data_IF_949759002141
#
_entry.id   IF_949759002141
#
_cell.length_a   1.000
_cell.length_b   1.000
_cell.length_c   1.000
_cell.angle_alpha   90.00
_cell.angle_beta   90.00
_cell.angle_gamma   90.00
#
_symmetry.space_group_name_H-M   'P 1'
#
loop_
_entity.id
_entity.type
_entity.pdbx_description
1 polymer ?
#
# COMPACT_ATOMS: atom_id res chain seq x y z
N UNK A 1 6.33 3.20 59.91
CA UNK A 1 7.11 3.23 58.61
C UNK A 1 6.64 2.52 57.19
N UNK A 2 5.49 1.46 57.39
CA UNK A 2 5.20 1.50 56.33
C UNK A 2 4.04 1.88 55.65
N UNK A 3 3.64 2.76 56.22
CA UNK A 3 2.18 4.63 55.30
C UNK A 3 2.92 4.95 54.27
N UNK A 4 4.22 5.16 54.89
CA UNK A 4 5.53 6.24 53.50
C UNK A 4 5.24 5.89 52.60
N UNK A 5 5.79 4.45 52.48
CA UNK A 5 6.04 4.05 50.79
C UNK A 5 4.72 3.76 50.23
N UNK A 6 3.58 3.89 50.16
CA UNK A 6 2.46 3.78 49.84
C UNK A 6 2.12 4.92 48.86
N UNK A 7 2.72 5.56 48.78
CA UNK A 7 2.30 6.76 47.76
C UNK A 7 3.45 7.80 47.48
N UNK A 8 4.60 6.98 47.47
CA UNK A 8 5.79 7.77 46.83
C UNK A 8 5.42 7.75 45.21
N UNK A 9 4.76 7.10 44.42
CA UNK A 9 4.25 7.36 43.55
C UNK A 9 3.56 8.70 43.26
N UNK A 10 3.10 9.19 43.86
CA UNK A 10 2.24 10.77 43.83
C UNK A 10 3.18 11.91 43.40
N UNK A 11 4.66 11.57 44.06
CA UNK A 11 5.30 12.14 43.95
C UNK A 11 6.22 12.26 42.47
N UNK A 12 5.30 13.72 41.85
CA UNK A 12 6.35 13.42 40.56
C UNK A 12 7.87 13.50 39.83
N UNK A 13 8.69 14.12 40.87
CA UNK A 13 10.32 14.03 40.86
C UNK A 13 10.45 12.49 41.59
N UNK A 14 10.15 11.77 42.60
CA UNK A 14 10.28 10.49 42.12
C UNK A 14 9.97 9.61 41.44
N UNK A 15 8.67 9.78 40.78
CA UNK A 15 8.26 8.70 39.96
C UNK A 15 9.02 9.03 38.82
N UNK A 16 9.74 10.69 38.05
CA UNK A 16 10.36 10.52 36.90
C UNK A 16 11.72 10.16 37.38
N UNK A 17 12.26 10.26 38.41
CA UNK A 17 13.66 9.53 38.83
C UNK A 17 13.78 7.74 38.77
N UNK A 18 12.67 7.34 39.77
CA UNK A 18 12.74 6.34 38.99
C UNK A 18 12.45 5.46 37.94
N UNK A 19 11.64 6.10 36.98
CA UNK A 19 11.01 5.38 35.41
C UNK A 19 12.14 6.05 34.77
N UNK A 20 12.85 7.14 34.08
CA UNK A 20 13.44 7.72 33.86
C UNK A 20 14.41 7.88 33.56
N UNK A 21 15.48 8.15 35.13
CA UNK A 21 16.61 8.29 35.70
C UNK A 21 17.36 6.88 35.76
N UNK A 22 16.35 6.12 36.72
CA UNK A 22 16.64 4.79 36.78
C UNK A 22 16.35 3.62 35.67
N UNK A 23 15.70 4.06 34.89
CA UNK A 23 15.25 3.28 33.65
C UNK A 23 14.39 2.06 34.18
N UNK A 24 13.67 1.90 35.74
CA UNK A 24 12.95 1.02 36.20
C UNK A 24 11.38 0.25 35.35
N UNK A 25 11.01 -0.31 34.96
CA UNK A 25 9.70 -0.94 34.22
C UNK A 25 8.76 -0.35 35.33
N UNK A 26 7.67 -0.25 35.07
CA UNK A 26 6.29 0.54 35.74
C UNK A 26 6.15 -0.99 36.51
N UNK A 27 6.34 -2.70 36.51
CA UNK A 27 5.91 -3.28 36.69
C UNK A 27 7.42 -3.09 38.54
N UNK A 28 8.79 -2.86 38.29
CA UNK A 28 9.81 -3.24 38.50
C UNK A 28 9.26 -2.36 40.25
N UNK A 29 8.93 -0.58 39.62
CA UNK A 29 8.66 0.27 40.63
C UNK A 29 7.29 -0.25 41.12
N UNK A 30 6.29 -0.64 40.37
CA UNK A 30 5.19 -1.29 41.13
C UNK A 30 5.71 -2.49 42.50
N UNK A 31 6.42 -3.49 42.10
CA UNK A 31 6.68 -4.58 42.90
C UNK A 31 7.58 -3.62 43.79
N UNK A 32 8.42 -3.06 43.82
CA UNK A 32 9.11 -2.08 45.07
C UNK A 32 8.01 -1.39 46.33
N UNK A 33 7.46 -0.79 45.92
CA UNK A 33 6.41 0.03 46.49
C UNK A 33 5.12 -0.95 47.19
N UNK A 34 4.98 -2.12 46.26
CA UNK A 34 4.08 -3.06 46.87
C UNK A 34 2.34 -2.70 45.79
N UNK A 35 2.28 -2.23 44.79
CA UNK A 35 1.26 -1.63 44.19
C UNK A 35 1.08 -2.09 42.77
N UNK A 36 0.08 -2.23 42.13
CA UNK A 36 -0.20 -2.55 40.58
C UNK A 36 0.48 -1.85 39.82
N UNK A 37 1.10 -2.76 38.74
CA UNK A 37 1.91 -1.63 37.84
C UNK A 37 1.05 -0.68 37.22
N UNK A 38 -0.24 -0.60 36.75
CA UNK A 38 -0.96 -0.02 36.07
C UNK A 38 -1.39 1.42 37.27
N UNK A 39 -1.18 1.26 38.15
CA UNK A 39 -1.71 2.24 39.28
C UNK A 39 -0.24 3.45 38.89
N UNK A 40 0.93 3.06 38.85
CA UNK A 40 2.09 3.52 38.21
C UNK A 40 1.72 4.62 36.80
N UNK A 41 1.48 3.28 35.90
CA UNK A 41 1.10 3.81 34.30
C UNK A 41 -0.03 5.47 34.25
N UNK A 42 -1.17 4.89 35.54
CA UNK A 42 -2.03 6.30 35.91
C UNK A 42 -1.48 7.32 35.95
N UNK A 43 -0.35 7.43 36.58
CA UNK A 43 0.30 8.45 37.95
C UNK A 43 1.05 8.91 36.63
N UNK A 44 1.94 7.95 36.07
CA UNK A 44 3.23 8.52 34.57
C UNK A 44 1.93 9.23 33.82
N UNK A 45 0.92 8.94 33.04
CA UNK A 45 0.19 9.88 32.56
C UNK A 45 -0.53 11.11 32.95
N UNK A 46 -0.94 11.15 34.44
CA UNK A 46 -1.08 12.22 35.11
C UNK A 46 0.05 13.34 34.97
N UNK A 47 1.20 12.93 35.41
CA UNK A 47 2.12 14.13 35.27
C UNK A 47 2.53 14.09 34.03
N UNK A 48 1.99 13.56 32.82
CA UNK A 48 2.55 14.00 31.01
C UNK A 48 4.32 13.56 31.52
N UNK A 49 4.32 12.32 32.08
CA UNK A 49 5.78 12.11 32.07
C UNK A 49 5.58 11.03 30.31
N UNK A 50 6.73 11.21 29.58
CA UNK A 50 6.85 11.26 28.20
C UNK A 50 7.34 9.41 28.54
N UNK A 51 6.67 8.67 27.53
CA UNK A 51 7.20 6.91 26.88
C UNK A 51 8.87 6.91 27.13
N UNK A 52 9.18 6.05 27.51
CA UNK A 52 11.15 5.56 27.66
C UNK A 52 10.87 5.39 25.86
N UNK A 53 12.00 5.83 25.30
CA UNK A 53 12.48 6.28 24.07
C UNK A 53 12.61 4.35 23.73
N UNK A 54 13.17 3.66 24.52
CA UNK A 54 12.93 2.18 24.28
C UNK A 54 11.19 1.59 23.57
N UNK A 55 10.07 2.61 24.35
CA UNK A 55 8.73 1.99 23.75
C UNK A 55 8.56 2.62 22.28
N UNK A 56 9.32 3.95 21.75
CA UNK A 56 8.78 4.45 20.66
C UNK A 56 9.22 3.40 19.37
N UNK A 57 10.10 3.09 19.50
CA UNK A 57 10.67 2.16 18.17
C UNK A 57 10.17 1.02 18.27
N UNK A 58 8.57 0.17 17.95
CA UNK A 58 7.74 -0.23 17.36
C UNK A 58 8.83 -1.50 16.73
N UNK A 59 7.85 -2.81 18.01
CA UNK A 59 8.69 -4.07 18.26
C UNK A 59 9.42 -4.63 16.94
N UNK A 60 10.99 -4.85 17.00
CA UNK A 60 11.66 -5.34 15.44
C UNK A 60 11.69 -6.98 15.62
N UNK A 61 11.01 -7.39 16.82
CA UNK A 61 10.85 -8.65 16.99
C UNK A 61 10.56 -9.91 15.51
N UNK A 62 9.89 -9.03 14.73
CA UNK A 62 9.40 -9.75 13.75
C UNK A 62 10.13 -9.45 12.49
N UNK A 63 11.13 -8.53 12.66
CA UNK A 63 11.47 -8.19 11.33
C UNK A 63 12.39 -8.50 10.82
N UNK A 64 11.90 -8.97 9.56
CA UNK A 64 13.20 -10.00 9.31
C UNK A 64 12.97 -11.41 9.32
N UNK A 65 12.09 -11.83 10.33
CA UNK A 65 11.60 -13.20 10.47
C UNK A 65 10.96 -13.78 9.05
N UNK A 66 11.64 -14.72 8.81
CA UNK A 66 10.84 -15.77 7.60
C UNK A 66 9.84 -17.14 8.33
N UNK A 67 8.94 -17.60 7.93
CA UNK A 67 8.34 -18.98 8.66
C UNK A 67 9.32 -20.03 7.85
N UNK A 68 9.85 -20.83 9.05
CA UNK A 68 10.21 -22.48 8.78
C UNK A 68 9.35 -23.01 7.20
N UNK A 69 10.16 -23.74 6.44
CA UNK A 69 9.59 -24.77 5.67
C UNK A 69 8.45 -25.69 6.54
N UNK A 70 9.06 -26.15 7.76
CA UNK A 70 7.99 -26.77 8.07
C UNK A 70 6.53 -26.21 8.84
N UNK A 71 6.73 -24.83 9.38
CA UNK A 71 5.32 -24.05 8.99
C UNK A 71 4.34 -24.11 8.15
N UNK A 72 5.60 -23.51 6.83
CA UNK A 72 4.95 -23.58 5.72
C UNK A 72 4.10 -24.59 5.25
N UNK A 73 4.88 -25.38 5.31
CA UNK A 73 4.28 -27.23 5.17
C UNK A 73 2.69 -27.75 5.82
N UNK A 74 2.95 -27.15 7.31
CA UNK A 74 1.64 -27.38 8.16
C UNK A 74 0.65 -26.61 7.22
N UNK A 75 0.70 -25.11 7.09
CA UNK A 75 0.15 -24.12 6.35
C UNK A 75 -0.78 -24.41 5.57
N UNK A 76 -0.05 -25.10 4.50
CA UNK A 76 -0.10 -26.24 3.17
C UNK A 76 -1.36 -27.03 3.53
N UNK A 77 -0.70 -27.95 4.26
CA UNK A 77 -1.71 -29.19 4.26
C UNK A 77 -3.00 -28.60 5.15
N UNK A 78 -3.32 -27.90 5.83
CA UNK A 78 -4.35 -27.35 6.86
C UNK A 78 -5.23 -26.75 5.51
N UNK A 79 -5.09 -26.38 4.14
CA UNK A 79 -5.51 -25.51 2.46
C UNK A 79 -5.95 -26.99 2.15
N UNK A 80 -5.04 -28.00 1.99
CA UNK A 80 -5.49 -28.98 0.81
C UNK A 80 -6.74 -29.74 1.41
N UNK A 81 -7.54 -29.91 0.05
CA UNK A 81 -8.66 -30.22 0.29
C UNK A 81 -10.00 -29.26 0.36
N UNK A 82 -9.44 -28.26 1.24
CA UNK A 82 -10.79 -27.18 1.88
C UNK A 82 -11.23 -26.64 0.21
N UNK A 83 -12.06 -27.01 -0.34
CA UNK A 83 -12.77 -25.98 -1.23
C UNK A 83 -13.55 -24.69 -1.36
N UNK A 84 -12.93 -23.78 -1.34
CA UNK A 84 -13.88 -22.83 -1.65
C UNK A 84 -15.29 -22.69 -1.67
N UNK A 85 -16.06 -22.03 -0.49
CA UNK A 85 -17.57 -22.22 -1.26
C UNK A 85 -18.05 -21.70 -2.65
N UNK A 86 -17.44 -20.84 -2.97
CA UNK A 86 -17.33 -20.64 -4.59
C UNK A 86 -16.63 -21.21 -5.83
N UNK A 87 -16.04 -22.57 -5.25
CA UNK A 87 -15.72 -22.90 -6.54
C UNK A 87 -16.90 -23.99 -6.99
N UNK A 88 -16.12 -23.72 -8.93
CA UNK A 88 -17.27 -24.59 -9.15
C UNK A 88 -19.09 -23.41 -9.37
N UNK A 89 -19.54 -23.22 -8.76
CA UNK A 89 -19.80 -21.96 -9.02
C UNK A 89 -20.42 -21.01 -10.08
N UNK A 90 -20.93 -21.01 -11.11
CA UNK A 90 -21.04 -20.04 -11.83
C UNK A 90 -22.47 -19.40 -11.85
N UNK A 91 -21.89 -17.87 -12.36
CA UNK A 91 -23.20 -17.09 -12.59
C UNK A 91 -24.34 -17.31 -13.52
N UNK A 92 -25.82 -17.16 -13.45
CA UNK A 92 -26.77 -17.29 -13.57
C UNK A 92 -26.90 -16.32 -15.06
N UNK A 93 -27.23 -17.10 -15.81
CA UNK A 93 -27.34 -16.42 -17.68
C UNK A 93 -27.39 -14.42 -16.96
N UNK A 94 -29.04 -14.75 -16.31
CA UNK A 94 -29.61 -13.24 -15.87
C UNK A 94 -28.33 -12.34 -15.07
N UNK A 95 -27.55 -13.05 -14.44
CA UNK A 95 -26.86 -12.66 -13.68
C UNK A 95 -25.27 -12.02 -14.65
N UNK A 96 -25.40 -12.92 -15.52
CA UNK A 96 -24.20 -12.59 -16.59
C UNK A 96 -24.32 -11.34 -17.31
N UNK A 97 -25.68 -11.82 -17.75
CA UNK A 97 -26.30 -10.15 -18.62
C UNK A 97 -26.64 -8.90 -17.82
N UNK A 98 -27.01 -8.69 -16.37
CA UNK A 98 -27.11 -7.55 -15.51
C UNK A 98 -25.67 -7.09 -15.47
N UNK A 99 -24.63 -8.14 -15.14
CA UNK A 99 -23.37 -7.92 -15.03
C UNK A 99 -22.91 -7.20 -16.54
N UNK A 100 -22.78 -7.48 -17.69
CA UNK A 100 -22.96 -7.52 -18.94
C UNK A 100 -23.13 -5.63 -18.95
N UNK A 101 -24.39 -5.33 -19.07
CA UNK A 101 -25.20 -4.56 -19.21
C UNK A 101 -24.99 -2.98 -18.62
N UNK A 102 -24.06 -3.46 -16.99
CA UNK A 102 -23.35 -2.68 -16.01
C UNK A 102 -21.88 -2.18 -16.67
N UNK A 103 -21.73 -2.92 -17.17
CA UNK A 103 -19.99 -3.19 -17.38
C UNK A 103 -19.94 -2.61 -18.60
N UNK A 104 -21.21 -2.07 -19.48
CA UNK A 104 -20.71 -1.27 -21.18
C UNK A 104 -21.19 0.29 -21.00
N UNK A 105 -19.88 1.01 -20.75
CA UNK A 105 -19.95 2.15 -20.96
C UNK A 105 -20.50 2.78 -21.99
N UNK A 106 -20.30 2.44 -23.27
CA UNK A 106 -20.46 2.84 -24.96
C UNK A 106 -18.34 3.14 -24.92
N UNK A 107 -18.70 4.53 -25.80
CA UNK A 107 -17.48 5.23 -25.80
C UNK A 107 -16.80 6.03 -24.58
N UNK A 108 -17.19 6.17 -23.80
CA UNK A 108 -17.00 6.46 -21.95
C UNK A 108 -15.88 5.22 -21.36
N UNK A 109 -14.91 5.25 -22.10
CA UNK A 109 -13.51 4.23 -21.57
C UNK A 109 -12.27 4.43 -21.02
N UNK A 110 -11.62 4.06 -19.66
CA UNK A 110 -10.90 4.20 -19.49
C UNK A 110 -9.19 3.87 -20.24
N UNK A 111 -8.87 4.77 -20.46
CA UNK A 111 -7.25 4.85 -21.29
C UNK A 111 -6.64 3.56 -21.23
N UNK A 112 -6.30 3.16 -20.35
CA UNK A 112 -6.25 1.22 -19.76
C UNK A 112 -6.28 -0.10 -20.76
N UNK A 113 -8.36 0.73 -20.58
CA UNK A 113 -8.61 -0.46 -21.58
C UNK A 113 -8.60 -0.17 -23.15
N UNK A 114 -8.54 1.04 -23.09
CA UNK A 114 -8.32 1.30 -25.14
C UNK A 114 -7.31 0.68 -25.23
N UNK A 115 -6.04 1.38 -24.15
CA UNK A 115 -4.81 0.35 -24.54
C UNK A 115 -4.28 -0.99 -24.74
N UNK A 116 -5.64 -1.37 -24.01
CA UNK A 116 -5.69 -3.03 -23.80
C UNK A 116 -6.72 -3.59 -25.08
N UNK A 117 -7.45 -2.87 -25.83
CA UNK A 117 -8.34 -3.26 -26.80
C UNK A 117 -7.33 -3.20 -28.15
N UNK A 118 -6.85 -1.77 -28.21
CA UNK A 118 -5.34 -1.56 -29.77
C UNK A 118 -4.86 -2.80 -29.61
N UNK A 119 -3.64 -2.96 -28.76
CA UNK A 119 -2.94 -4.37 -28.17
C UNK A 119 -3.48 -5.16 -29.04
N UNK A 120 -4.32 -5.83 -29.26
CA UNK A 120 -5.28 -7.09 -29.29
C UNK A 120 -5.57 -7.15 -30.46
N UNK A 121 -6.23 -5.75 -30.91
CA UNK A 121 -6.64 -5.52 -32.50
C UNK A 121 -5.18 -5.42 -33.52
N UNK A 122 -4.48 -4.51 -33.15
CA UNK A 122 -3.06 -4.21 -33.45
C UNK A 122 -2.01 -4.49 -32.87
N UNK A 123 -1.19 -5.89 -32.93
CA UNK A 123 0.11 -6.05 -32.64
C UNK A 123 0.91 -5.09 -32.65
N UNK A 124 1.91 -4.93 -32.03
CA UNK A 124 3.54 -4.04 -31.81
C UNK A 124 3.93 -4.18 -33.16
N UNK A 125 4.06 -3.62 -33.69
CA UNK A 125 5.35 -3.98 -34.77
C UNK A 125 6.56 -4.43 -34.77
N UNK A 126 7.59 -4.56 -34.95
CA UNK A 126 8.78 -4.70 -34.67
C UNK A 126 10.16 -3.84 -34.16
N UNK A 127 9.63 -2.56 -35.11
CA UNK A 127 10.18 -1.15 -35.05
C UNK A 127 9.50 -0.47 -34.75
N UNK A 128 9.63 0.96 -34.01
CA UNK A 128 9.50 1.66 -33.48
C UNK A 128 9.25 2.57 -35.08
N UNK A 129 8.07 3.15 -34.69
CA UNK A 129 7.07 3.91 -35.87
C UNK A 129 7.93 5.46 -36.35
N UNK A 130 8.30 6.11 -35.37
CA UNK A 130 9.20 6.89 -35.50
C UNK A 130 10.96 7.17 -35.98
N UNK A 131 11.56 6.75 -35.09
CA UNK A 131 12.39 6.29 -35.23
C UNK A 131 13.06 5.38 -36.37
N UNK A 132 12.49 4.05 -36.40
CA UNK A 132 12.51 2.69 -37.05
C UNK A 132 13.17 2.04 -36.44
N UNK A 133 14.11 1.99 -35.50
CA UNK A 133 15.19 0.90 -34.64
C UNK A 133 14.24 -0.20 -34.39
N UNK A 134 14.84 -1.30 -34.50
CA UNK A 134 14.23 -2.47 -34.12
C UNK A 134 14.68 -3.20 -32.66
N UNK A 135 14.03 -4.27 -32.39
CA UNK A 135 14.26 -4.60 -30.94
C UNK A 135 13.92 -3.83 -29.84
N UNK A 136 13.53 -2.97 -29.77
CA UNK A 136 12.98 -1.99 -28.74
C UNK A 136 11.69 -2.28 -28.30
N UNK A 137 11.19 -2.18 -27.15
CA UNK A 137 10.22 -2.83 -26.54
C UNK A 137 9.21 -1.09 -26.80
N UNK A 138 7.96 -1.38 -27.58
CA UNK A 138 7.07 0.07 -28.18
C UNK A 138 5.73 -0.23 -27.08
N UNK A 139 5.62 1.10 -27.17
CA UNK A 139 4.56 1.51 -25.82
C UNK A 139 3.42 2.64 -27.19
N UNK A 140 1.95 2.23 -26.77
CA UNK A 140 1.36 3.06 -27.84
C UNK A 140 0.95 4.45 -27.53
N UNK A 141 1.71 5.48 -27.74
CA UNK A 141 1.50 6.97 -27.87
C UNK A 141 -0.06 7.19 -28.29
N UNK A 142 -0.34 8.34 -27.78
CA UNK A 142 -1.30 9.06 -28.48
C UNK A 142 -0.99 10.32 -28.90
N UNK A 143 -0.97 10.40 -30.52
CA UNK A 143 -0.29 11.52 -31.15
C UNK A 143 -1.57 12.51 -31.41
N UNK A 144 -2.87 12.22 -31.45
CA UNK A 144 -3.52 13.16 -31.61
C UNK A 144 -4.44 14.26 -30.14
N UNK A 145 -3.98 13.42 -29.55
CA UNK A 145 -4.08 13.83 -27.42
C UNK A 145 -5.86 13.48 -27.22
N UNK A 146 -6.55 12.53 -28.33
CA UNK A 146 -8.36 12.55 -28.63
C UNK A 146 -8.16 10.78 -27.85
N UNK A 147 -8.57 10.41 -26.74
CA UNK A 147 -8.68 9.60 -25.84
C UNK A 147 -9.66 8.19 -27.05
N UNK A 148 -9.97 8.27 -28.29
CA UNK A 148 -10.84 7.51 -28.54
C UNK A 148 -10.73 6.24 -29.34
N UNK A 149 -11.22 5.32 -29.39
CA UNK A 149 -10.81 4.04 -29.90
C UNK A 149 -10.34 3.70 -31.72
N UNK A 150 -9.99 4.45 -32.07
CA UNK A 150 -9.64 5.05 -33.18
C UNK A 150 -7.37 4.21 -33.57
N UNK A 151 -7.44 3.57 -34.25
CA UNK A 151 -5.92 3.65 -34.04
C UNK A 151 -5.16 4.39 -34.81
N UNK A 152 -5.85 5.60 -35.39
CA UNK A 152 -5.25 7.02 -36.34
C UNK A 152 -4.73 7.93 -35.29
N UNK A 153 -5.34 7.48 -33.98
CA UNK A 153 -5.17 8.80 -32.34
C UNK A 153 -3.93 8.00 -32.40
N UNK A 154 -2.76 6.44 -32.73
CA UNK A 154 -2.10 6.05 -31.51
C UNK A 154 -0.75 5.46 -32.64
N UNK A 155 0.66 5.64 -32.34
CA UNK A 155 1.54 5.14 -32.59
C UNK A 155 2.38 4.24 -31.73
N UNK A 156 2.86 3.00 -32.34
CA UNK A 156 3.65 2.37 -31.51
C UNK A 156 5.09 2.98 -31.43
N UNK A 157 6.07 3.71 -30.12
CA UNK A 157 6.84 4.25 -30.23
C UNK A 157 7.80 3.66 -29.22
N UNK A 158 8.90 3.61 -29.57
CA UNK A 158 9.82 3.57 -27.80
C UNK A 158 10.10 4.54 -27.16
N UNK A 159 10.58 3.79 -25.50
CA UNK A 159 10.02 4.93 -24.43
C UNK A 159 10.99 6.73 -24.84
N UNK A 160 12.00 7.05 -25.54
CA UNK A 160 12.54 7.88 -26.10
C UNK A 160 11.40 8.45 -26.86
N UNK A 161 11.22 8.02 -28.13
CA UNK A 161 10.43 8.50 -28.82
C UNK A 161 8.97 9.18 -28.21
N UNK A 162 8.27 8.09 -27.40
CA UNK A 162 7.32 8.50 -26.46
C UNK A 162 7.46 9.70 -25.78
N UNK A 163 8.31 9.73 -25.12
CA UNK A 163 8.46 11.04 -23.79
C UNK A 163 8.35 12.17 -25.06
N UNK A 164 8.90 12.29 -26.20
CA UNK A 164 9.22 13.43 -26.84
C UNK A 164 7.73 13.96 -27.12
N UNK A 165 7.24 12.55 -27.84
CA UNK A 165 5.78 13.32 -28.35
C UNK A 165 4.60 13.74 -27.45
N UNK A 166 5.10 12.64 -25.83
CA UNK A 166 4.57 13.38 -25.09
C UNK A 166 4.39 15.08 -24.52
N UNK A 167 5.57 15.35 -24.02
CA UNK A 167 6.35 16.50 -24.33
C UNK A 167 5.53 17.47 -25.21
N UNK A 168 6.13 17.04 -26.20
CA UNK A 168 4.98 18.12 -27.58
C UNK A 168 3.85 18.29 -27.15
N UNK A 169 2.48 17.38 -26.58
CA UNK A 169 1.23 17.17 -26.96
C UNK A 169 1.21 18.42 -25.69
N UNK A 170 2.13 18.33 -23.97
CA UNK A 170 1.99 18.84 -23.42
C UNK A 170 2.14 20.61 -23.73
N UNK A 171 3.21 20.64 -24.47
CA UNK A 171 3.19 22.38 -24.80
C UNK A 171 2.48 22.52 -25.78
N UNK A 172 1.76 22.02 -26.31
CA UNK A 172 0.39 22.44 -26.87
C UNK A 172 -0.67 22.73 -26.75
N UNK A 173 -0.96 22.16 -25.64
CA UNK A 173 -1.95 22.44 -24.75
C UNK A 173 -1.73 23.63 -23.86
N UNK A 174 -0.66 23.74 -23.25
CA UNK A 174 0.04 24.94 -22.27
C UNK A 174 -0.40 26.30 -23.76
N UNK A 175 -0.19 26.49 -25.00
CA UNK A 175 -0.25 27.33 -25.61
C UNK A 175 -1.45 27.38 -25.84
N UNK A 176 -2.61 26.43 -26.01
CA UNK A 176 -3.80 26.30 -25.92
C UNK A 176 -4.89 27.11 -24.58
N UNK A 177 -4.37 26.93 -23.74
CA UNK A 177 -4.84 28.09 -22.56
C UNK A 177 -4.46 29.31 -22.23
N UNK A 178 -3.35 30.18 -22.88
CA UNK A 178 -2.64 30.94 -22.68
C UNK A 178 -4.15 32.13 -23.56
N UNK A 179 -4.81 31.94 -24.31
CA UNK A 179 -5.65 32.14 -25.19
C UNK A 179 -7.39 32.01 -24.68
#
# INVERSE_FOLDING_TARGET
MVKIKQQLYKNKEWLFNQYIILNKTTREIGKEINYDHGTIWRWLNKFNIPMKESFKIGHTINVGRKATIETKLKMSNNKKGHKGYMLGKKHTKEAKERIGKAQFKGDDVKYSAIHQWLRKKYPPPNNCQECGIIGKKLDLSNITGIHKRSISNYKYLCKSCHMKQDNIILNIKKMRCIV
#
